data_IF_705249499714
#
_entry.id   IF_705249499714
#
_cell.length_a   1.000
_cell.length_b   1.000
_cell.length_c   1.000
_cell.angle_alpha   90.00
_cell.angle_beta   90.00
_cell.angle_gamma   90.00
#
_symmetry.space_group_name_H-M   'P 1'
#
loop_
_entity.id
_entity.type
_entity.pdbx_description
1 polymer ?
#
# COMPACT_ATOMS: atom_id res chain seq x y z
N UNK A 1 2.11 -9.13 -24.08
CA UNK A 1 2.39 -9.21 -22.81
C UNK A 1 1.53 -9.22 -22.05
N UNK A 2 2.05 -8.94 -21.15
CA UNK A 2 1.35 -8.72 -19.09
C UNK A 2 1.48 -7.55 -19.11
N UNK A 3 0.04 -7.13 -18.53
CA UNK A 3 -0.75 -5.72 -18.36
C UNK A 3 -0.50 -5.99 -16.29
N UNK A 4 -0.08 -5.19 -15.91
CA UNK A 4 0.43 -4.78 -14.24
C UNK A 4 -0.01 -3.85 -13.76
N UNK A 5 -0.85 -3.48 -12.98
CA UNK A 5 -1.70 -2.49 -12.35
C UNK A 5 -0.88 -2.20 -10.53
N UNK A 6 -0.59 -1.06 -10.41
CA UNK A 6 -0.37 -0.51 -9.13
C UNK A 6 -0.95 0.46 -8.78
N UNK A 7 -1.12 0.42 -7.38
CA UNK A 7 -1.93 0.96 -6.38
C UNK A 7 -1.30 1.01 -5.34
N UNK A 8 -1.68 2.43 -4.24
CA UNK A 8 -0.89 2.38 -2.41
C UNK A 8 -2.06 3.85 -1.99
N UNK A 9 -1.69 3.67 -0.79
CA UNK A 9 -2.53 4.87 -0.27
C UNK A 9 -3.83 5.22 -0.19
N UNK A 10 -5.05 4.24 -0.02
CA UNK A 10 -6.23 4.63 -0.12
C UNK A 10 -6.75 4.73 1.21
N UNK A 11 -5.96 4.15 2.12
CA UNK A 11 -6.50 4.28 3.68
C UNK A 11 -7.90 4.53 3.27
N UNK A 12 -8.58 3.57 3.15
CA UNK A 12 -9.88 3.09 3.62
C UNK A 12 -10.51 2.98 5.39
N UNK A 13 -11.54 4.12 5.65
CA UNK A 13 -11.60 4.43 7.21
C UNK A 13 -10.88 5.31 7.90
N UNK A 14 -10.77 6.02 6.98
CA UNK A 14 -10.04 7.37 7.51
C UNK A 14 -11.05 8.53 7.89
N UNK A 15 -11.99 8.87 6.54
CA UNK A 15 -12.62 9.78 6.00
C UNK A 15 -14.31 9.63 6.78
N UNK A 16 -14.49 10.61 6.86
CA UNK A 16 -16.49 10.68 7.39
C UNK A 16 -16.98 9.64 6.49
N UNK A 17 -18.04 8.90 6.96
CA UNK A 17 -18.55 8.46 6.13
C UNK A 17 -19.24 8.11 4.76
N UNK A 18 -19.77 9.69 4.00
CA UNK A 18 -19.79 9.64 3.03
C UNK A 18 -18.71 10.10 2.31
N UNK A 19 -17.64 10.33 2.92
CA UNK A 19 -16.19 10.46 1.73
C UNK A 19 -15.98 9.03 1.48
N UNK A 20 -16.05 8.59 2.52
CA UNK A 20 -15.53 6.87 2.73
C UNK A 20 -15.96 6.02 1.50
N UNK A 21 -17.96 5.99 1.98
CA UNK A 21 -18.47 5.65 0.55
C UNK A 21 -18.56 5.50 -1.19
N UNK A 22 -17.74 7.32 -0.90
CA UNK A 22 -17.58 7.63 -1.93
C UNK A 22 -16.47 6.46 -2.62
N UNK A 23 -15.11 6.97 -2.18
CA UNK A 23 -14.09 6.48 -2.25
C UNK A 23 -14.06 4.58 -2.17
N UNK A 24 -14.20 4.07 -1.13
CA UNK A 24 -14.91 2.65 -1.58
C UNK A 24 -15.28 2.16 -2.68
N UNK A 25 -16.19 2.81 -3.02
CA UNK A 25 -16.92 2.85 -4.17
C UNK A 25 -16.26 2.97 -5.62
N UNK A 26 -15.66 3.72 -5.82
CA UNK A 26 -14.32 4.49 -7.04
C UNK A 26 -13.90 3.09 -6.99
N UNK A 27 -13.38 2.95 -5.73
CA UNK A 27 -12.07 1.98 -5.69
C UNK A 27 -12.77 0.42 -6.41
N UNK A 28 -14.05 -0.10 -5.78
CA UNK A 28 -14.49 -1.11 -6.59
C UNK A 28 -14.61 -1.25 -8.31
N UNK A 29 -15.38 -0.04 -8.17
CA UNK A 29 -15.25 0.29 -10.40
C UNK A 29 -13.88 0.14 -10.40
N UNK A 30 -12.80 0.58 -9.39
CA UNK A 30 -11.10 0.45 -10.41
C UNK A 30 -11.06 -1.23 -10.07
N UNK A 31 -11.25 -1.93 -9.48
CA UNK A 31 -11.31 -3.68 -9.24
C UNK A 31 -11.59 -3.93 -10.42
N UNK A 32 -13.11 -3.54 -10.69
CA UNK A 32 -13.85 -3.99 -11.75
C UNK A 32 -13.39 -4.07 -12.81
N UNK A 33 -12.77 -2.90 -13.24
CA UNK A 33 -12.08 -2.23 -14.08
C UNK A 33 -10.70 -3.28 -14.70
N UNK A 34 -9.84 -3.34 -13.73
CA UNK A 34 -8.60 -4.39 -13.14
C UNK A 34 -9.40 -5.69 -13.33
N UNK A 35 -10.16 -6.54 -13.26
CA UNK A 35 -10.51 -7.71 -13.47
C UNK A 35 -10.49 -8.17 -15.06
N UNK A 36 -11.06 -7.08 -15.87
CA UNK A 36 -11.05 -6.92 -17.29
C UNK A 36 -9.65 -7.10 -17.80
N UNK A 37 -9.18 -5.88 -17.06
CA UNK A 37 -7.87 -5.70 -17.66
C UNK A 37 -6.39 -5.70 -17.61
N UNK A 38 -6.30 -6.57 -16.32
CA UNK A 38 -4.77 -6.81 -15.59
C UNK A 38 -4.56 -7.99 -15.06
N UNK A 39 -3.41 -8.45 -15.81
CA UNK A 39 -2.62 -9.93 -15.41
C UNK A 39 -2.60 -9.80 -13.92
N UNK A 40 -1.68 -9.09 -13.42
CA UNK A 40 -1.53 -8.31 -11.91
C UNK A 40 -1.77 -7.23 -11.41
N UNK A 41 -2.14 -7.51 -9.80
CA UNK A 41 -2.30 -5.97 -9.39
C UNK A 41 -1.53 -5.91 -8.32
N UNK A 42 -0.51 -4.92 -7.85
CA UNK A 42 -0.14 -4.63 -6.94
C UNK A 42 -0.64 -4.10 -5.69
N UNK A 43 -1.22 -3.67 -4.65
CA UNK A 43 -0.74 -2.78 -3.84
C UNK A 43 0.10 -2.74 -2.92
N UNK A 44 0.59 -1.64 -2.85
CA UNK A 44 2.05 -1.11 -2.26
C UNK A 44 1.63 -0.16 -0.94
N UNK A 45 0.31 -1.51 -0.12
CA UNK A 45 0.30 -0.67 1.18
C UNK A 45 -0.44 0.42 1.39
N UNK A 46 -0.91 0.16 2.91
CA UNK A 46 -1.81 1.60 3.25
C UNK A 46 -3.04 1.61 2.39
N UNK A 47 -3.69 -0.02 2.23
CA UNK A 47 -4.67 0.58 1.79
C UNK A 47 -6.05 0.93 2.57
N UNK A 48 -5.78 0.08 3.56
CA UNK A 48 -6.20 0.61 4.91
C UNK A 48 -6.18 1.34 5.71
N UNK A 49 -6.84 2.17 6.30
CA UNK A 49 -6.11 3.62 7.30
C UNK A 49 -5.49 2.56 8.71
N UNK A 50 -6.21 1.54 8.75
CA UNK A 50 -5.81 0.65 10.21
C UNK A 50 -6.38 -0.72 9.30
N UNK A 51 -5.38 -2.22 10.14
CA UNK A 51 -6.50 -3.28 9.88
C UNK A 51 -5.55 -4.26 10.55
N UNK A 52 -6.51 -4.65 11.19
CA UNK A 52 -6.48 -5.48 12.51
C UNK A 52 -6.78 -6.72 12.22
N UNK A 53 -6.64 -8.19 12.36
CA UNK A 53 -6.67 -9.52 12.52
C UNK A 53 -6.90 -10.15 13.39
N UNK A 54 -8.15 -10.51 14.12
CA UNK A 54 -8.35 -11.15 15.71
C UNK A 54 -8.18 -12.40 14.39
N UNK A 55 -7.94 -13.45 15.34
CA UNK A 55 -8.54 -15.31 15.16
C UNK A 55 -9.40 -15.49 14.60
N UNK A 56 -10.60 -14.62 14.82
CA UNK A 56 -11.71 -15.33 14.60
C UNK A 56 -12.72 -13.83 13.79
N UNK A 57 -12.21 -12.78 14.10
CA UNK A 57 -12.86 -11.56 13.63
C UNK A 57 -12.06 -10.53 12.78
N UNK A 58 -12.21 -10.40 11.79
CA UNK A 58 -12.14 -8.81 11.43
C UNK A 58 -12.58 -7.73 11.31
N UNK A 59 -12.47 -6.80 11.20
CA UNK A 59 -13.01 -5.30 11.55
C UNK A 59 -14.39 -5.27 10.30
N UNK A 60 -15.52 -4.45 10.86
CA UNK A 60 -16.61 -4.19 10.20
C UNK A 60 -16.23 -3.30 8.73
N UNK A 61 -16.78 -2.93 8.21
CA UNK A 61 -16.54 -2.29 6.84
C UNK A 61 -15.92 -2.98 5.43
N UNK A 62 -15.39 -2.38 4.88
CA UNK A 62 -14.51 -2.60 3.34
C UNK A 62 -15.28 -4.10 2.54
N UNK A 63 -16.44 -4.45 3.03
CA UNK A 63 -16.83 -6.11 2.42
C UNK A 63 -17.11 -5.56 0.91
N UNK A 64 -17.21 -4.47 0.24
CA UNK A 64 -17.19 -4.55 -1.29
C UNK A 64 -15.52 -4.46 -2.03
N UNK A 65 -14.71 -3.81 -0.76
CA UNK A 65 -13.71 -4.29 -1.42
C UNK A 65 -12.59 -5.55 -1.38
N UNK A 66 -13.16 -5.87 -0.15
CA UNK A 66 -13.19 -7.76 0.40
C UNK A 66 -13.38 -8.47 -0.91
N UNK A 67 -14.81 -8.22 -1.16
CA UNK A 67 -15.49 -8.93 -2.00
C UNK A 67 -14.84 -8.55 -3.37
N UNK A 68 -14.40 -7.85 -3.69
CA UNK A 68 -13.62 -7.26 -4.83
C UNK A 68 -12.32 -7.66 -5.73
N UNK A 69 -11.77 -7.62 -4.26
CA UNK A 69 -10.23 -8.32 -4.19
C UNK A 69 -10.18 -9.61 -4.45
N UNK A 70 -11.38 -10.78 -3.93
CA UNK A 70 -11.55 -12.03 -3.78
C UNK A 70 -12.15 -12.31 -5.45
N UNK A 71 -12.53 -11.66 -5.74
CA UNK A 71 -13.48 -11.79 -7.08
C UNK A 71 -12.17 -11.80 -7.99
N UNK A 72 -11.19 -10.70 -7.55
CA UNK A 72 -10.11 -10.59 -9.06
C UNK A 72 -9.66 -11.94 -9.02
N UNK A 73 -9.20 -12.18 -7.17
CA UNK A 73 -8.57 -13.48 -7.23
C UNK A 73 -8.92 -14.92 -8.08
N UNK A 74 -9.90 -15.01 -7.88
CA UNK A 74 -10.58 -16.06 -8.80
C UNK A 74 -11.06 -15.70 -9.65
N UNK A 75 -10.62 -14.34 -10.68
CA UNK A 75 -10.53 -14.45 -11.59
C UNK A 75 -9.61 -14.89 -13.01
N UNK A 76 -8.43 -15.28 -11.63
CA UNK A 76 -6.91 -15.38 -12.22
C UNK A 76 -6.23 -14.76 -12.14
N UNK A 77 -6.79 -13.18 -11.52
CA UNK A 77 -5.69 -11.42 -11.17
C UNK A 77 -4.59 -12.29 -10.29
N UNK A 78 -3.41 -12.21 -10.10
CA UNK A 78 -2.55 -12.22 -9.35
C UNK A 78 -2.41 -10.98 -8.67
N UNK A 79 -3.03 -11.00 -7.07
CA UNK A 79 -3.24 -9.48 -6.70
C UNK A 79 -1.70 -9.94 -5.35
N UNK A 80 -0.96 -8.86 -5.56
CA UNK A 80 0.23 -8.78 -4.57
C UNK A 80 -0.33 -7.38 -3.67
N UNK A 81 -0.53 -8.18 -2.15
CA UNK A 81 -0.11 -6.81 -1.47
C UNK A 81 0.67 -6.77 -0.30
N UNK A 82 1.37 -5.48 -0.22
CA UNK A 82 2.20 -5.29 0.04
C UNK A 82 1.92 -4.20 2.00
N UNK A 83 2.53 -4.84 2.82
CA UNK A 83 1.55 -4.16 3.84
C UNK A 83 2.98 -2.83 4.27
N UNK A 84 1.30 -1.60 4.53
CA UNK A 84 2.14 -0.81 4.73
C UNK A 84 2.40 -0.15 6.17
N UNK A 85 1.98 1.21 6.94
CA UNK A 85 2.51 1.37 7.93
C UNK A 85 1.22 1.96 9.31
N UNK A 86 0.25 1.90 8.39
CA UNK A 86 -1.27 1.75 8.57
C UNK A 86 -1.65 0.45 8.67
N UNK A 87 -2.00 -0.65 7.81
CA UNK A 87 -2.59 -1.34 7.79
C UNK A 87 -1.74 -3.23 8.58
N UNK A 88 -0.56 -2.62 8.84
CA UNK A 88 0.30 -3.85 9.67
C UNK A 88 0.19 -4.80 10.15
N UNK A 89 -1.50 -5.07 10.80
CA UNK A 89 -1.63 -6.20 11.96
C UNK A 89 -2.15 -7.45 10.82
N UNK A 90 -1.89 -7.98 9.39
CA UNK A 90 -2.40 -8.95 9.29
C UNK A 90 -1.80 -10.16 9.77
N UNK A 91 -2.64 -11.30 9.67
CA UNK A 91 -2.51 -12.73 9.97
C UNK A 91 -2.40 -13.58 8.37
N UNK A 92 -3.06 -14.32 8.23
CA UNK A 92 -3.37 -14.95 7.45
C UNK A 92 -4.95 -14.37 6.23
N UNK A 93 -5.85 -13.68 6.42
CA UNK A 93 -6.95 -13.44 5.57
C UNK A 93 -6.44 -13.30 4.66
N UNK A 94 -5.76 -12.61 4.25
CA UNK A 94 -5.47 -12.37 2.57
C UNK A 94 -5.08 -13.11 1.99
N UNK A 95 -4.19 -14.40 2.81
CA UNK A 95 -3.32 -15.56 1.79
C UNK A 95 -4.78 -16.36 1.66
N UNK A 96 -5.63 -16.62 2.79
CA UNK A 96 -6.38 -17.37 2.93
C UNK A 96 -7.76 -17.50 2.51
N UNK A 97 -8.47 -16.00 2.61
CA UNK A 97 -9.62 -16.09 2.11
C UNK A 97 -9.61 -14.97 0.45
N UNK A 98 -8.76 -14.08 0.74
CA UNK A 98 -8.85 -13.42 -0.75
C UNK A 98 -8.52 -14.62 -1.27
N UNK A 99 -6.89 -14.74 -1.39
CA UNK A 99 -6.29 -15.47 -2.18
C UNK A 99 -4.77 -14.67 -2.83
N UNK A 100 -4.98 -13.42 -2.56
CA UNK A 100 -3.49 -12.30 -2.25
C UNK A 100 -2.10 -12.90 -1.63
N UNK A 101 -0.84 -12.60 -2.63
CA UNK A 101 0.29 -12.92 -2.07
C UNK A 101 1.12 -11.82 -1.06
N UNK A 102 0.88 -12.12 0.56
CA UNK A 102 1.37 -10.85 1.03
C UNK A 102 2.51 -10.77 1.58
N UNK A 103 3.25 -9.56 1.26
CA UNK A 103 4.54 -8.93 1.54
C UNK A 103 4.96 -8.44 2.58
N UNK A 104 5.63 -8.84 3.79
CA UNK A 104 6.18 -7.89 4.80
C UNK A 104 7.40 -6.87 4.78
N UNK A 105 8.16 -6.87 3.66
CA UNK A 105 8.67 -6.19 2.78
C UNK A 105 8.81 -5.67 1.94
N UNK A 106 10.37 -4.98 1.41
CA UNK A 106 10.50 -5.19 -0.47
C UNK A 106 10.23 -6.11 -1.47
N UNK A 107 10.54 -6.28 -2.12
CA UNK A 107 10.79 -7.31 -2.90
C UNK A 107 11.02 -6.53 -4.24
N UNK A 108 12.07 -7.52 -4.96
CA UNK A 108 12.52 -7.35 -6.27
C UNK A 108 11.76 -8.38 -7.69
N UNK A 109 11.30 -7.82 -8.50
CA UNK A 109 10.37 -8.66 -9.20
C UNK A 109 11.17 -8.43 -10.94
N UNK A 110 10.73 -9.30 -11.55
CA UNK A 110 11.11 -9.10 -13.35
C UNK A 110 9.68 -9.00 -13.94
N UNK A 111 8.95 -8.03 -14.41
CA UNK A 111 7.76 -7.84 -15.17
C UNK A 111 8.27 -7.47 -16.63
N UNK A 112 7.87 -8.28 -17.55
CA UNK A 112 7.97 -8.25 -18.96
C UNK A 112 9.85 -7.97 -19.33
N UNK A 113 10.63 -8.85 -18.59
CA UNK A 113 11.99 -8.46 -18.60
C UNK A 113 12.97 -6.96 -17.88
N UNK A 114 11.83 -6.22 -17.34
CA UNK A 114 12.38 -5.11 -16.39
C UNK A 114 12.41 -5.37 -15.05
N UNK A 115 13.36 -5.24 -14.69
CA UNK A 115 13.87 -4.96 -13.28
C UNK A 115 13.10 -4.15 -12.03
N UNK A 116 11.83 -4.33 -11.05
CA UNK A 116 11.38 -3.61 -10.82
C UNK A 116 11.28 -3.97 -9.18
N UNK A 117 12.26 -2.50 -7.94
CA UNK A 117 11.98 -2.83 -7.04
C UNK A 117 10.59 -2.12 -6.24
N UNK A 118 9.87 -3.01 -5.07
CA UNK A 118 8.61 -2.98 -4.95
C UNK A 118 8.57 -2.58 -3.07
N UNK A 119 7.97 -1.59 -3.09
CA UNK A 119 7.72 -1.56 -1.42
C UNK A 119 7.02 -0.31 -1.04
N UNK A 120 6.33 -0.59 0.37
CA UNK A 120 5.25 0.59 0.44
C UNK A 120 6.40 1.97 0.56
N UNK A 121 7.58 1.65 1.16
CA UNK A 121 8.31 2.89 1.10
C UNK A 121 9.10 3.61 2.86
N UNK A 122 7.85 2.95 3.66
CA UNK A 122 8.16 3.42 4.85
C UNK A 122 9.41 3.00 5.61
N UNK A 123 10.20 4.09 6.26
CA UNK A 123 11.38 3.71 6.72
C UNK A 123 12.43 3.54 5.96
N UNK A 124 12.53 3.85 4.71
CA UNK A 124 13.47 3.85 3.65
C UNK A 124 13.99 5.67 3.31
N UNK A 125 13.82 6.70 4.30
CA UNK A 125 14.03 7.99 4.60
C UNK A 125 15.12 7.69 5.37
N UNK A 126 16.35 8.31 5.10
CA UNK A 126 17.56 7.99 6.38
C UNK A 126 17.39 8.96 7.18
N UNK A 127 17.91 8.44 8.46
CA UNK A 127 17.66 9.48 9.67
C UNK A 127 16.07 9.23 10.43
N UNK A 128 15.20 8.89 10.30
CA UNK A 128 14.14 8.54 10.66
C UNK A 128 14.24 7.34 11.73
N UNK A 129 15.20 7.22 12.62
CA UNK A 129 15.65 6.31 13.81
C UNK A 129 14.09 6.35 14.83
N UNK A 130 13.22 7.42 15.37
CA UNK A 130 12.20 7.23 15.58
C UNK A 130 11.10 6.14 15.51
N UNK A 131 10.97 6.26 13.55
CA UNK A 131 9.96 5.68 13.11
C UNK A 131 10.50 4.24 13.22
N UNK A 132 11.50 3.99 12.64
CA UNK A 132 12.24 2.66 12.46
C UNK A 132 12.05 1.88 14.32
N UNK A 133 12.25 2.36 15.40
CA UNK A 133 12.39 1.78 16.31
C UNK A 133 10.73 1.69 16.87
N UNK A 134 9.59 2.54 16.56
CA UNK A 134 8.04 2.36 16.05
C UNK A 134 7.84 0.98 15.24
N UNK A 135 7.98 1.17 14.29
CA UNK A 135 8.10 -0.29 12.86
C UNK A 135 8.24 -1.63 13.84
N UNK A 136 9.48 -1.37 14.52
CA UNK A 136 10.15 -2.59 15.15
C UNK A 136 9.30 -3.06 16.56
N UNK A 137 8.55 -2.46 16.98
CA UNK A 137 7.58 -2.48 18.00
C UNK A 137 6.53 -2.63 17.86
N UNK A 138 5.86 -2.26 17.11
CA UNK A 138 4.71 -2.12 16.42
C UNK A 138 4.43 -3.74 14.92
N UNK A 139 5.26 -3.90 14.43
CA UNK A 139 5.69 -5.33 13.81
C UNK A 139 6.30 -6.49 14.51
N UNK A 140 6.11 -6.07 15.96
CA UNK A 140 7.08 -7.63 16.85
C UNK A 140 5.95 -8.09 17.05
N UNK A 141 5.78 -9.69 16.55
CA UNK A 141 4.48 -10.84 16.74
C UNK A 141 4.28 -11.36 18.32
N UNK A 142 5.14 -11.28 19.25
CA UNK A 142 4.77 -11.00 20.81
C UNK A 142 3.73 -10.14 20.88
N UNK A 143 4.03 -8.75 20.60
CA UNK A 143 3.18 -7.60 21.02
C UNK A 143 2.08 -7.46 20.68
N UNK A 144 2.01 -7.83 19.09
CA UNK A 144 0.86 -8.08 18.27
C UNK A 144 0.11 -9.20 19.14
N UNK A 145 0.46 -10.59 19.25
CA UNK A 145 -0.41 -11.41 19.87
C UNK A 145 -0.91 -11.09 21.35
N UNK A 146 -0.17 -10.26 22.13
CA UNK A 146 -0.43 -9.54 23.06
C UNK A 146 -1.62 -8.66 23.41
N UNK A 147 -1.63 -7.75 21.99
CA UNK A 147 -2.63 -7.07 21.42
C UNK A 147 -3.98 -7.68 21.20
N UNK A 148 -3.72 -9.17 20.66
CA UNK A 148 -4.99 -9.58 20.11
C UNK A 148 -5.64 -10.36 21.44
N UNK A 149 -4.90 -10.00 22.39
CA UNK A 149 -6.33 -10.11 23.58
C UNK A 149 -6.76 -9.24 23.49
N UNK A 150 -7.05 -7.77 22.85
CA UNK A 150 -7.40 -6.73 23.88
C UNK A 150 -8.97 -6.56 23.03
N UNK A 151 -10.41 -6.45 23.93
CA UNK A 151 -11.85 -6.54 23.04
C UNK A 151 -11.54 -6.11 21.98
N UNK A 152 -12.33 -6.50 20.62
CA UNK A 152 -11.97 -5.83 19.48
C UNK A 152 -12.80 -4.58 19.35
N UNK A 153 -13.50 -4.16 19.95
CA UNK A 153 -14.17 -2.53 19.93
C UNK A 153 -13.11 -1.70 20.36
N UNK A 154 -11.86 -2.02 21.53
CA UNK A 154 -11.28 -1.42 22.57
C UNK A 154 -9.97 -1.22 21.21
N UNK A 155 -9.18 -2.32 20.91
CA UNK A 155 -8.50 -2.53 19.49
C UNK A 155 -8.65 -1.55 18.77
N UNK A 156 -9.43 -1.37 18.22
CA UNK A 156 -9.93 -0.73 16.96
C UNK A 156 -9.90 0.86 17.64
N UNK A 157 -10.51 1.10 18.38
CA UNK A 157 -10.30 2.45 19.32
C UNK A 157 -9.26 3.06 19.40
N UNK A 158 -8.53 2.00 19.80
CA UNK A 158 -6.47 2.30 20.05
C UNK A 158 -5.76 2.77 18.58
N UNK A 159 -6.38 1.60 18.00
CA UNK A 159 -5.71 1.80 16.77
C UNK A 159 -5.89 2.84 15.58
N UNK A 160 -6.89 3.45 15.56
CA UNK A 160 -7.52 4.02 14.75
C UNK A 160 -7.17 5.69 15.20
N UNK A 161 -7.22 5.82 17.04
CA UNK A 161 -6.52 6.93 17.65
C UNK A 161 -5.60 7.42 17.31
N UNK A 162 -4.60 6.14 17.46
CA UNK A 162 -3.31 6.37 17.06
C UNK A 162 -2.79 6.51 15.44
N UNK A 163 -3.60 6.17 14.30
CA UNK A 163 -3.34 6.46 13.32
C UNK A 163 -3.41 7.94 12.88
N UNK A 164 -4.61 8.57 13.51
CA UNK A 164 -5.06 9.92 13.49
C UNK A 164 -3.16 10.80 13.81
N UNK A 165 -3.07 10.19 15.24
CA UNK A 165 -1.85 11.22 15.57
C UNK A 165 -0.87 10.72 14.90
N UNK A 166 -0.74 9.64 14.28
CA UNK A 166 0.88 9.44 13.22
C UNK A 166 0.65 10.64 12.11
N UNK A 167 -0.30 10.91 11.51
CA UNK A 167 -0.62 11.60 10.26
C UNK A 167 -0.48 13.17 11.17
N UNK A 168 -1.00 13.43 11.80
CA UNK A 168 -0.97 14.73 12.41
C UNK A 168 0.58 15.50 12.32
N UNK A 169 1.16 14.23 13.56
CA UNK A 169 2.50 15.02 13.89
C UNK A 169 3.33 14.39 11.95
N UNK A 170 2.84 13.76 11.15
CA UNK A 170 3.48 13.67 9.83
C UNK A 170 3.58 14.78 9.00
N UNK A 171 2.48 15.38 9.26
CA UNK A 171 2.01 16.47 8.55
C UNK A 171 2.37 17.72 8.64
N UNK A 172 2.70 17.80 10.25
CA UNK A 172 3.83 19.14 10.79
C UNK A 172 5.08 18.86 10.40
N UNK A 173 5.46 18.00 9.84
CA UNK A 173 7.23 17.52 9.37
C UNK A 173 6.88 18.19 7.95
N UNK A 174 7.45 19.18 8.11
CA UNK A 174 8.26 19.53 6.11
C UNK A 174 9.08 18.63 5.77
N UNK A 175 8.40 17.33 5.32
CA UNK A 175 9.53 17.10 4.23
C UNK A 175 10.11 17.69 3.01
N UNK A 176 11.06 18.66 3.77
CA UNK A 176 11.81 19.51 2.64
C UNK A 176 11.32 19.42 1.37
N UNK A 177 11.74 19.56 0.27
CA UNK A 177 11.70 19.95 -1.52
C UNK A 177 11.93 18.58 -1.88
N UNK A 178 13.38 18.14 -0.77
CA UNK A 178 13.59 17.16 -1.06
C UNK A 178 12.79 15.34 -1.35
N UNK A 179 12.43 14.85 -1.36
CA UNK A 179 11.79 13.51 -1.45
C UNK A 179 12.41 12.35 -1.06
N UNK A 180 12.57 12.35 0.10
CA UNK A 180 13.83 11.63 0.36
C UNK A 180 13.91 10.14 0.41
N UNK A 181 12.53 9.68 0.05
CA UNK A 181 12.21 8.20 -1.31
C UNK A 181 13.15 8.09 -2.05
N UNK A 182 13.09 9.68 -2.74
CA UNK A 182 13.91 9.37 -4.11
C UNK A 182 15.31 9.51 -4.33
N UNK A 183 16.19 10.21 -2.88
CA UNK A 183 17.30 9.56 -2.49
C UNK A 183 17.47 7.72 -2.15
N UNK A 184 16.57 7.68 -1.41
CA UNK A 184 16.24 5.71 -1.44
C UNK A 184 16.39 5.38 -2.57
N UNK A 185 15.54 6.00 -3.52
CA UNK A 185 15.25 4.71 -4.63
C UNK A 185 16.71 4.88 -5.83
N UNK A 186 17.22 6.23 -5.35
CA UNK A 186 18.45 6.21 -6.45
C UNK A 186 19.62 5.42 -5.77
N UNK A 187 19.53 4.91 -4.76
CA UNK A 187 20.90 3.86 -4.15
C UNK A 187 20.31 2.47 -4.95
N UNK A 188 18.91 2.12 -4.90
CA UNK A 188 18.12 0.71 -6.24
C UNK A 188 18.59 0.93 -7.56
N UNK A 189 18.32 1.96 -8.35
CA UNK A 189 18.64 2.19 -9.49
C UNK A 189 20.00 1.88 -9.60
N UNK A 190 21.05 2.50 -8.83
CA UNK A 190 22.07 2.54 -9.02
C UNK A 190 22.69 0.79 -8.92
N UNK A 191 22.17 0.13 -7.86
CA UNK A 191 21.98 -1.20 -7.61
C UNK A 191 21.47 -2.30 -9.21
N UNK A 192 20.53 -1.44 -10.29
CA UNK A 192 20.67 -2.07 -11.69
C UNK A 192 18.62 -2.24 -11.55
N UNK A 193 18.03 -1.32 -10.76
CA UNK A 193 16.56 -1.17 -10.98
C UNK A 193 15.88 -0.79 -12.55
N UNK A 194 15.27 -1.13 -13.15
CA UNK A 194 14.62 -0.25 -14.01
C UNK A 194 13.64 0.63 -13.48
N UNK A 195 12.93 0.40 -12.51
CA UNK A 195 11.89 1.18 -11.77
C UNK A 195 11.58 0.73 -10.36
N UNK A 196 11.76 1.66 -9.61
CA UNK A 196 11.50 2.06 -8.31
C UNK A 196 10.09 2.56 -8.10
N UNK A 197 8.91 1.60 -7.56
CA UNK A 197 7.96 1.60 -7.04
C UNK A 197 7.90 1.89 -5.62
N UNK A 198 7.14 3.42 -5.11
CA UNK A 198 6.90 3.49 -3.59
C UNK A 198 5.36 4.18 -3.39
N UNK A 199 5.04 3.94 -2.38
CA UNK A 199 3.52 4.92 -1.49
C UNK A 199 4.34 5.50 -0.53
N UNK A 200 3.92 5.75 0.20
CA UNK A 200 3.97 6.28 2.08
C UNK A 200 3.80 7.68 1.83
N UNK A 201 4.50 8.48 0.91
CA UNK A 201 4.76 10.06 1.04
C UNK A 201 3.70 10.84 0.74
N UNK A 202 2.53 10.30 0.07
CA UNK A 202 1.63 10.46 -0.80
C UNK A 202 1.81 11.70 -1.61
N UNK A 203 3.16 11.68 -2.18
CA UNK A 203 2.94 12.88 -3.01
C UNK A 203 3.70 11.82 -4.78
N UNK A 204 2.49 12.30 -5.45
CA UNK A 204 2.39 11.67 -6.50
C UNK A 204 4.30 12.36 -7.41
N UNK A 205 4.94 11.34 -7.80
CA UNK A 205 6.27 11.70 -8.74
C UNK A 205 6.43 10.59 -9.87
N UNK A 206 7.56 11.05 -10.37
CA UNK A 206 7.88 10.12 -11.87
C UNK A 206 9.09 10.78 -12.28
N UNK A 207 9.83 10.26 -11.83
CA UNK A 207 11.58 10.38 -11.54
C UNK A 207 12.38 10.03 -12.66
N UNK A 208 12.96 10.47 -13.85
CA UNK A 208 13.99 9.63 -14.37
C UNK A 208 15.44 9.96 -13.55
N UNK A 209 16.46 8.92 -13.39
CA UNK A 209 17.14 8.90 -12.59
C UNK A 209 18.41 8.03 -13.21
N UNK A 210 19.54 8.39 -13.97
CA UNK A 210 20.49 7.51 -14.43
C UNK A 210 19.27 6.30 -15.73
N UNK A 211 19.41 5.19 -15.66
CA UNK A 211 18.75 4.40 -16.66
C UNK A 211 17.63 4.10 -15.98
N UNK A 212 17.02 4.37 -14.68
CA UNK A 212 16.06 4.02 -14.14
C UNK A 212 14.88 4.92 -13.84
N UNK A 213 14.02 4.80 -13.15
CA UNK A 213 12.83 5.80 -12.88
C UNK A 213 12.23 5.46 -11.30
N UNK A 214 12.24 6.10 -10.12
CA UNK A 214 11.59 6.38 -9.13
C UNK A 214 10.06 7.13 -9.79
N UNK A 215 9.04 5.98 -9.05
CA UNK A 215 7.60 6.03 -9.06
C UNK A 215 7.20 6.38 -7.71
N UNK A 216 6.34 7.58 -7.65
CA UNK A 216 5.45 7.20 -6.03
C UNK A 216 4.08 7.47 -7.00
N UNK A 217 3.07 6.63 -6.38
CA UNK A 217 1.82 6.94 -6.70
C UNK A 217 0.71 8.03 -6.45
N UNK A 218 1.51 8.17 -5.31
CA UNK A 218 0.58 9.28 -4.59
C UNK A 218 -0.44 8.69 -3.57
N UNK A 219 -1.45 9.20 -3.37
CA UNK A 219 -2.87 9.07 -2.44
C UNK A 219 -4.04 9.26 -3.12
N UNK A 220 -4.84 8.40 -2.77
CA UNK A 220 -6.32 8.29 -3.11
C UNK A 220 -7.02 9.46 -2.53
N UNK A 221 -6.67 9.68 -1.60
CA UNK A 221 -7.26 10.70 -0.60
C UNK A 221 -7.38 11.76 -1.42
N UNK A 222 -6.59 12.37 -2.73
CA UNK A 222 -5.50 13.74 -2.90
C UNK A 222 -6.54 13.75 -4.69
N UNK A 223 -5.66 12.31 -5.35
CA UNK A 223 -5.67 12.11 -6.61
C UNK A 223 -5.55 10.55 -7.01
N UNK A 224 -6.84 10.13 -7.05
CA UNK A 224 -7.26 8.50 -7.08
C UNK A 224 -6.97 8.31 -8.75
N UNK A 225 -5.59 7.07 -8.40
CA UNK A 225 -5.11 6.68 -9.57
C UNK A 225 -4.80 5.63 -9.61
N UNK A 226 -3.96 5.17 -11.18
CA UNK A 226 -3.00 3.88 -10.56
C UNK A 226 -1.81 3.63 -11.51
N UNK A 227 -1.06 3.33 -11.01
CA UNK A 227 0.53 2.72 -12.18
C UNK A 227 -0.57 1.79 -13.06
N UNK A 228 0.10 1.71 -14.46
CA UNK A 228 -0.16 1.09 -15.50
C UNK A 228 1.44 0.76 -16.05
N UNK A 229 1.98 -0.70 -15.91
CA UNK A 229 3.13 -1.49 -17.02
C UNK A 229 2.88 -2.38 -17.98
N UNK A 230 3.02 -2.04 -18.94
CA UNK A 230 2.94 -2.94 -20.31
C UNK A 230 3.68 -2.49 -20.88
N UNK A 231 4.31 -2.96 -21.95
CA UNK A 231 5.45 -3.02 -23.29
C UNK A 231 6.21 -2.13 -23.17
N UNK A 232 7.02 -2.46 -21.83
CA UNK A 232 8.20 -1.71 -21.07
C UNK A 232 7.74 -0.51 -21.02
N UNK A 233 6.37 0.00 -20.75
CA UNK A 233 5.75 1.59 -20.36
C UNK A 233 5.71 1.82 -19.39
N UNK A 234 5.74 2.50 -18.48
CA UNK A 234 5.16 3.00 -17.05
C UNK A 234 4.22 3.89 -17.52
N UNK A 235 3.14 4.34 -16.95
CA UNK A 235 2.30 5.50 -16.93
C UNK A 235 1.19 5.41 -15.69
N UNK A 236 0.69 6.77 -15.16
CA UNK A 236 0.61 6.73 -14.21
C UNK A 236 -0.69 7.36 -14.38
N UNK A 237 -2.30 6.83 -14.19
CA UNK A 237 -3.19 7.13 -14.73
C UNK A 237 -4.07 7.71 -13.70
N UNK A 238 -5.07 8.77 -13.85
CA UNK A 238 -5.97 9.24 -13.25
C UNK A 238 -7.23 8.33 -13.22
N UNK A 239 -7.95 8.27 -12.02
CA UNK A 239 -8.71 7.44 -12.09
C UNK A 239 -10.30 8.45 -11.57
N UNK A 240 -11.19 8.22 -12.42
CA UNK A 240 -12.37 9.52 -12.27
C UNK A 240 -13.61 8.30 -12.47
#
# INVERSE_FOLDING_TARGET
MKKYFFVSDLHLGLQGKEKEDRKEKLFVEFLDFAKSEADELFILGDLFDYWFEYRRVIQKGFYRTLAGLKDLTEAGIIVHYFIGNHDFLHRDFFETEIGAKVYNSSVIKELNGKKFFLAHGDGMVKNDIGYLILKKILRNKFLQRIYSYIHPDIGISIASSTSKKSRDYTAEKNYGEIDGLFEAAKDKIEDGMDYVILGHSHVRSFEKYKHGYYINLGSWLSEPGYGFFSENSFEIIDWK
#
